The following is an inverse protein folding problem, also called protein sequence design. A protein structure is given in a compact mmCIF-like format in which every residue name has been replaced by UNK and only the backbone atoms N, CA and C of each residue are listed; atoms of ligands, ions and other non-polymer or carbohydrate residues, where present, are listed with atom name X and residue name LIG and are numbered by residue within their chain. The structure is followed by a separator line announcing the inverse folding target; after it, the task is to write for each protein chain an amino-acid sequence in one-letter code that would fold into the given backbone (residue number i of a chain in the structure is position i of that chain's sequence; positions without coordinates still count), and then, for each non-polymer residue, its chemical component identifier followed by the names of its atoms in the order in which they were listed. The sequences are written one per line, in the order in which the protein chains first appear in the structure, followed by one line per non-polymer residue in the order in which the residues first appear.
data_IF_207679131981
#
_entry.id   IF_207679131981
#
_cell.length_a   1.000
_cell.length_b   1.000
_cell.length_c   1.000
_cell.angle_alpha   90.00
_cell.angle_beta   90.00
_cell.angle_gamma   90.00
#
_symmetry.space_group_name_H-M   'P 1'
#
loop_
_entity.id
_entity.type
_entity.pdbx_description
1 polymer ?
#
# COMPACT_ATOMS: atom_id res chain seq x y z
N UNK A 1 7.27 1.00 5.57
CA UNK A 1 7.37 2.13 3.97
C UNK A 1 6.70 3.99 4.75
N UNK A 2 7.25 4.42 4.87
CA UNK A 2 6.76 6.14 5.00
C UNK A 2 6.89 7.25 4.02
N UNK A 3 5.67 7.68 3.95
CA UNK A 3 5.36 9.26 3.45
C UNK A 3 5.49 10.09 4.13
N UNK A 4 6.01 11.65 3.60
CA UNK A 4 5.61 12.76 4.19
C UNK A 4 4.71 13.57 3.59
N UNK A 5 3.82 13.90 3.70
CA UNK A 5 2.41 14.70 2.31
C UNK A 5 2.10 15.79 3.08
N UNK A 6 2.41 16.42 2.10
CA UNK A 6 1.71 18.33 2.28
C UNK A 6 0.87 18.02 1.35
N UNK A 7 -0.60 18.75 1.93
CA UNK A 7 -1.78 18.10 0.88
C UNK A 7 -2.61 19.70 0.84
N UNK A 8 -2.86 20.06 -0.31
CA UNK A 8 -4.29 21.16 0.31
C UNK A 8 -5.15 20.37 0.36
N UNK A 9 -6.09 21.38 1.30
CA UNK A 9 -7.46 21.31 2.41
C UNK A 9 -7.97 20.88 1.22
N UNK A 10 -8.75 21.39 0.18
CA UNK A 10 -9.52 21.27 -0.73
C UNK A 10 -9.47 20.43 -1.98
N UNK A 11 -8.20 19.38 -2.11
CA UNK A 11 -8.12 17.83 -2.68
C UNK A 11 -8.91 16.77 -1.73
N UNK A 12 -8.78 16.80 -0.19
CA UNK A 12 -9.03 15.92 0.71
C UNK A 12 -10.43 16.17 0.62
N UNK A 13 -11.29 17.56 0.98
CA UNK A 13 -12.30 17.51 0.77
C UNK A 13 -13.54 17.25 -0.62
N UNK A 14 -12.35 17.55 -1.94
CA UNK A 14 -13.00 16.58 -3.27
C UNK A 14 -12.88 14.89 -2.68
N UNK A 15 -11.60 14.55 -2.75
CA UNK A 15 -11.29 12.66 -2.96
C UNK A 15 -11.38 12.06 -1.18
N UNK A 16 -11.78 12.89 -0.56
CA UNK A 16 -11.82 12.44 0.83
C UNK A 16 -10.42 12.03 1.79
N UNK A 17 -10.34 11.55 2.68
CA UNK A 17 -9.19 11.42 3.74
C UNK A 17 -8.84 10.01 3.29
N UNK A 18 -7.90 9.50 4.31
CA UNK A 18 -7.68 7.91 4.50
C UNK A 18 -8.61 7.12 4.24
N UNK A 19 -8.53 5.89 2.94
CA UNK A 19 -9.82 4.73 3.40
C UNK A 19 -9.35 4.10 4.58
N UNK A 20 -10.42 3.77 5.43
CA UNK A 20 -10.25 2.56 6.60
C UNK A 20 -10.32 0.94 6.05
N UNK A 21 -10.14 0.69 4.84
CA UNK A 21 -9.42 -0.43 4.16
C UNK A 21 -8.38 -0.82 3.82
N UNK A 22 -7.90 0.19 4.32
CA UNK A 22 -6.04 0.51 4.15
C UNK A 22 -5.53 1.09 5.91
N UNK A 23 -5.45 -0.07 6.98
CA UNK A 23 -5.42 0.57 8.39
C UNK A 23 -3.45 0.95 8.07
N UNK A 24 -2.80 0.31 8.10
CA UNK A 24 -1.26 1.03 7.64
C UNK A 24 -1.11 1.10 6.56
N UNK A 25 -0.87 -0.53 5.25
CA UNK A 25 -0.45 -0.18 4.02
C UNK A 25 -1.45 -0.12 2.73
N UNK A 26 -0.51 0.68 2.44
CA UNK A 26 -1.50 1.33 0.91
C UNK A 26 -2.11 2.45 1.19
N UNK A 27 -2.41 2.85 2.76
CA UNK A 27 -3.54 4.04 2.84
C UNK A 27 -2.43 5.54 2.03
N UNK A 28 -1.77 5.22 1.84
CA UNK A 28 -1.00 6.68 1.15
C UNK A 28 -0.78 6.40 -0.47
N UNK A 29 -0.95 5.16 -0.79
CA UNK A 29 -0.52 4.68 -2.09
C UNK A 29 -2.28 4.92 -2.85
N UNK A 30 -3.20 4.80 -1.94
CA UNK A 30 -4.65 4.94 -2.45
C UNK A 30 -5.06 6.08 -2.56
N UNK A 31 -4.86 6.90 -1.30
CA UNK A 31 -4.71 8.64 -1.80
C UNK A 31 -4.30 9.17 -2.90
N UNK A 32 -2.91 8.64 -2.83
CA UNK A 32 -2.58 9.31 -4.37
C UNK A 32 -2.80 8.97 -5.32
N UNK A 33 -3.20 7.27 -5.91
CA UNK A 33 -3.92 7.32 -6.49
C UNK A 33 -5.65 8.19 -7.01
N UNK A 34 -6.54 8.18 -6.02
CA UNK A 34 -7.08 8.96 -6.05
C UNK A 34 -7.15 10.96 -6.58
N UNK A 35 -6.11 11.02 -5.64
CA UNK A 35 -5.51 12.25 -5.88
C UNK A 35 -5.33 12.35 -7.42
N UNK A 36 -4.70 11.37 -8.12
CA UNK A 36 -4.27 11.44 -9.77
C UNK A 36 -5.45 11.57 -10.35
N UNK A 37 -6.15 10.39 -9.94
CA UNK A 37 -7.59 10.18 -11.05
C UNK A 37 -8.13 11.35 -10.48
N UNK A 38 -7.97 12.25 -9.30
CA UNK A 38 -9.25 13.34 -9.79
C UNK A 38 -8.29 14.56 -10.05
N UNK A 39 -7.31 14.54 -11.22
CA UNK A 39 -6.55 15.23 -11.79
C UNK A 39 -5.35 16.33 -11.05
N UNK A 40 -4.95 16.22 -9.89
CA UNK A 40 -4.49 16.83 -8.86
C UNK A 40 -2.75 16.13 -9.17
N UNK A 41 -2.14 17.15 -9.33
CA UNK A 41 -0.65 16.89 -9.39
C UNK A 41 0.07 16.91 -8.08
N UNK A 42 0.97 15.61 -8.32
CA UNK A 42 1.61 14.96 -7.08
C UNK A 42 3.01 15.35 -7.61
N UNK A 43 3.97 15.83 -6.90
CA UNK A 43 5.31 16.29 -7.09
C UNK A 43 6.14 15.71 -5.82
N UNK A 44 6.88 15.47 -6.24
CA UNK A 44 8.27 15.33 -5.24
C UNK A 44 9.37 15.97 -4.92
N UNK A 45 9.39 16.70 -3.77
CA UNK A 45 10.36 17.40 -3.62
C UNK A 45 11.46 17.03 -2.70
N UNK A 46 12.97 16.78 -3.88
CA UNK A 46 13.96 16.44 -3.02
C UNK A 46 15.03 17.16 -1.85
N UNK A 47 14.74 18.36 -1.70
CA UNK A 47 15.44 19.54 -0.70
C UNK A 47 14.52 19.12 0.31
N UNK A 48 13.26 18.63 0.48
CA UNK A 48 12.61 18.38 1.93
C UNK A 48 13.43 16.51 2.48
N UNK A 49 13.63 17.03 3.81
CA UNK A 49 14.09 15.43 4.25
C UNK A 49 13.40 15.56 5.74
N UNK A 50 13.10 14.29 6.19
CA UNK A 50 12.48 13.94 7.42
C UNK A 50 12.87 12.69 8.13
N UNK A 51 13.39 12.77 9.03
CA UNK A 51 13.73 11.35 9.37
C UNK A 51 12.72 10.30 10.05
N UNK A 52 12.53 9.29 9.58
CA UNK A 52 11.63 8.15 9.95
C UNK A 52 12.49 7.29 10.99
N UNK A 53 11.97 6.88 11.79
CA UNK A 53 12.52 5.87 12.77
C UNK A 53 12.05 4.58 12.90
N UNK A 54 12.35 3.78 11.79
CA UNK A 54 11.14 2.66 11.30
C UNK A 54 11.31 1.33 11.98
N UNK A 55 10.20 0.96 11.89
CA UNK A 55 10.13 -0.22 12.67
C UNK A 55 9.71 -0.32 14.62
N UNK A 56 9.72 0.40 14.78
CA UNK A 56 9.31 0.53 16.73
C UNK A 56 8.17 -0.48 16.51
N UNK A 57 6.75 -0.12 16.47
CA UNK A 57 5.61 -0.99 16.18
C UNK A 57 5.62 -2.14 15.32
N UNK A 58 6.07 -1.74 14.50
CA UNK A 58 5.75 -3.33 13.50
C UNK A 58 6.79 -4.42 13.55
N UNK A 59 7.94 -4.12 14.64
CA UNK A 59 8.83 -5.11 14.62
C UNK A 59 8.47 -5.96 16.06
N UNK A 60 7.50 -5.50 16.64
CA UNK A 60 6.57 -6.36 17.91
C UNK A 60 5.69 -7.13 17.89
N UNK A 61 5.03 -6.90 16.18
CA UNK A 61 3.82 -7.46 15.59
C UNK A 61 4.27 -8.14 14.06
N UNK A 62 5.35 -8.24 14.24
CA UNK A 62 5.71 -8.52 12.79
C UNK A 62 5.35 -9.62 11.46
N UNK A 63 4.94 -10.71 12.12
CA UNK A 63 3.81 -11.41 11.22
C UNK A 63 2.63 -10.97 10.72
N UNK A 64 2.23 -9.97 11.72
CA UNK A 64 0.56 -9.42 11.27
C UNK A 64 0.57 -7.82 10.33
N UNK A 65 1.86 -7.84 10.64
CA UNK A 65 2.37 -6.68 9.50
C UNK A 65 2.64 -7.31 8.14
N UNK A 66 3.07 -8.27 8.21
CA UNK A 66 3.55 -9.11 7.06
C UNK A 66 2.13 -9.64 6.35
N UNK A 67 1.20 -10.14 7.03
CA UNK A 67 -0.08 -10.07 6.51
C UNK A 67 -1.00 -9.02 5.82
N UNK A 68 -1.21 -8.07 6.95
CA UNK A 68 -1.99 -6.91 6.56
C UNK A 68 -1.24 -6.25 5.97
N UNK A 69 -0.31 -6.11 5.48
CA UNK A 69 0.63 -5.52 3.98
C UNK A 69 0.04 -6.39 2.94
N UNK A 70 0.27 -7.60 3.40
CA UNK A 70 -0.50 -8.25 1.77
C UNK A 70 -1.69 -7.98 1.54
N UNK A 71 -2.77 -8.00 2.20
CA UNK A 71 -4.10 -8.29 2.37
C UNK A 71 -4.66 -6.55 2.04
N UNK A 72 -3.95 -5.51 2.40
CA UNK A 72 -4.12 -3.84 1.56
C UNK A 72 -3.63 -4.26 0.67
N UNK A 73 -2.53 -4.76 0.33
CA UNK A 73 -2.15 -4.89 -1.66
C UNK A 73 -3.02 -5.80 -2.47
N UNK A 74 -3.79 -6.63 -2.12
CA UNK A 74 -5.13 -7.10 -2.29
C UNK A 74 -5.94 -6.45 -2.70
N UNK A 75 -6.48 -5.63 -1.57
CA UNK A 75 -7.57 -4.80 -1.45
C UNK A 75 -7.31 -3.82 -2.83
N UNK A 76 -6.31 -3.22 -2.54
CA UNK A 76 -5.84 -2.35 -3.90
C UNK A 76 -5.94 -2.63 -4.86
N UNK A 77 -5.58 -3.88 -4.92
CA UNK A 77 -5.85 -3.78 -7.01
C UNK A 77 -7.35 -4.74 -6.95
N UNK A 78 -8.11 -5.08 -5.93
CA UNK A 78 -9.53 -4.81 -5.76
C UNK A 78 -10.06 -3.62 -6.32
N UNK A 79 -9.71 -2.85 -5.43
CA UNK A 79 -10.32 -1.25 -5.26
C UNK A 79 -10.23 -0.58 -6.94
N UNK A 80 -8.75 -0.39 -7.41
CA UNK A 80 -8.34 0.38 -8.73
C UNK A 80 -7.97 -1.02 -9.95
N UNK A 81 -7.82 -1.93 -9.88
CA UNK A 81 -7.39 -2.70 -10.87
C UNK A 81 -8.44 -4.03 -11.27
N UNK A 82 -8.96 -4.43 -10.48
CA UNK A 82 -10.57 -5.26 -11.22
C UNK A 82 -11.45 -4.69 -11.74
N UNK A 83 -11.93 -3.39 -11.65
CA UNK A 83 -12.98 -2.94 -12.52
C UNK A 83 -12.29 -2.32 -14.40
N UNK A 84 -10.59 -2.25 -14.20
CA UNK A 84 -10.17 -1.85 -15.52
C UNK A 84 -9.08 -2.96 -16.03
N UNK A 85 -9.14 -3.95 -15.15
CA UNK A 85 -8.23 -5.07 -15.82
C UNK A 85 -9.13 -6.54 -16.37
N UNK A 86 -8.38 -6.85 -17.76
CA UNK A 86 -9.41 -8.39 -18.17
C UNK A 86 -9.26 -9.52 -17.01
N UNK A 87 -10.35 -9.99 -16.32
CA UNK A 87 -9.99 -10.73 -15.57
C UNK A 87 -9.38 -12.12 -15.39
N UNK A 88 -8.91 -12.45 -16.44
CA UNK A 88 -7.58 -13.19 -16.48
C UNK A 88 -6.05 -12.47 -16.06
N UNK A 89 -6.05 -11.38 -16.44
CA UNK A 89 -4.99 -10.62 -16.27
C UNK A 89 -5.04 -10.15 -14.65
N UNK A 90 -6.01 -9.97 -14.12
CA UNK A 90 -5.97 -9.76 -12.72
C UNK A 90 -6.08 -11.22 -12.24
N UNK A 91 -7.07 -12.09 -12.39
CA UNK A 91 -6.75 -13.50 -11.89
C UNK A 91 -4.92 -13.87 -11.38
N UNK A 92 -4.01 -13.96 -12.57
CA UNK A 92 -2.57 -13.89 -13.05
C UNK A 92 -1.80 -13.06 -11.61
N UNK A 93 -2.50 -11.52 -11.56
CA UNK A 93 -1.48 -10.85 -11.20
C UNK A 93 -2.13 -11.21 -9.16
N UNK A 94 -2.94 -11.34 -8.83
CA UNK A 94 -3.28 -11.48 -7.91
C UNK A 94 -3.20 -13.21 -7.17
N UNK A 95 -3.15 -14.27 -7.97
CA UNK A 95 -2.22 -15.00 -7.85
C UNK A 95 -0.95 -15.05 -7.54
N UNK A 96 -0.26 -14.30 -8.32
CA UNK A 96 1.11 -14.24 -7.71
C UNK A 96 1.48 -13.45 -7.09
N UNK A 97 0.92 -12.70 -6.74
CA UNK A 97 1.03 -11.99 -5.46
C UNK A 97 0.84 -13.01 -4.39
N UNK A 98 -0.57 -13.73 -4.32
CA UNK A 98 -0.42 -14.90 -3.60
C UNK A 98 1.07 -15.82 -3.10
N UNK A 99 0.94 -16.35 -4.37
CA UNK A 99 2.04 -17.37 -4.17
C UNK A 99 3.86 -16.74 -3.76
N UNK A 100 3.72 -15.28 -4.41
CA UNK A 100 4.77 -14.61 -3.77
C UNK A 100 5.37 -14.64 -2.24
N UNK A 101 3.59 -13.83 -1.79
CA UNK A 101 3.75 -14.01 -0.46
C UNK A 101 4.00 -15.21 0.55
N UNK A 102 3.68 -16.48 -0.13
CA UNK A 102 3.39 -17.85 0.43
C UNK A 102 5.06 -18.40 1.02
N UNK A 103 5.87 -18.11 -0.58
CA UNK A 103 7.18 -18.55 -0.89
C UNK A 103 8.04 -17.53 0.05
N UNK A 104 7.66 -16.39 0.54
CA UNK A 104 8.63 -15.66 1.21
C UNK A 104 8.11 -15.60 2.63
N UNK A 105 7.03 -16.37 2.99
CA UNK A 105 6.92 -17.01 4.51
C UNK A 105 7.97 -18.26 4.24
N UNK A 106 7.60 -19.04 3.65
CA UNK A 106 7.99 -20.70 3.67
C UNK A 106 9.72 -20.34 3.80
N UNK A 107 10.49 -19.39 2.74
CA UNK A 107 11.97 -19.08 2.85
C UNK A 107 12.19 -18.55 4.39
N UNK A 108 11.71 -17.91 4.95
CA UNK A 108 12.04 -17.45 6.47
C UNK A 108 12.01 -18.38 7.74
N UNK A 109 10.79 -19.09 7.24
CA UNK A 109 10.88 -20.56 7.99
C UNK A 109 11.95 -21.35 7.76
N UNK A 110 12.14 -21.35 7.20
CA UNK A 110 13.88 -22.35 6.75
C UNK A 110 15.11 -21.46 6.86
N UNK A 111 15.14 -20.23 7.66
CA UNK A 111 16.51 -19.61 7.86
C UNK A 111 16.40 -19.69 9.16
N UNK A 112 15.23 -19.94 9.93
CA UNK A 112 15.24 -19.70 11.83
C UNK A 112 15.36 -21.11 12.25
N UNK A 113 15.10 -21.82 11.54
CA UNK A 113 15.82 -23.39 12.17
C UNK A 113 17.13 -24.44 11.74
#
# INVERSE_FOLDING_TARGET
MASCLLLRRRALVEVGLFDEQFPIYFNDVDLAWRLHSAGWRLDYQPAASILHVGGGTTRLVRARMVRESRDSLLAFYAKHYRPRLHPAAYSLATTAIRTAFALRLGANRVWRG
#
